data_IF_676331979245
#
_entry.id   IF_676331979245
#
_cell.length_a   1.000
_cell.length_b   1.000
_cell.length_c   1.000
_cell.angle_alpha   90.00
_cell.angle_beta   90.00
_cell.angle_gamma   90.00
#
_symmetry.space_group_name_H-M   'P 1'
#
loop_
_entity.id
_entity.type
_entity.pdbx_description
1 polymer ?
#
# COMPACT_ATOMS: atom_id res chain seq x y z
N UNK A 1 21.95 29.04 -2.22
CA UNK A 1 22.05 27.61 -2.73
C UNK A 1 21.73 26.28 -1.82
N UNK A 2 21.93 26.43 -0.72
CA UNK A 2 21.67 25.44 0.26
C UNK A 2 20.23 25.10 1.14
N UNK A 3 19.61 25.94 0.58
CA UNK A 3 18.07 25.69 0.93
C UNK A 3 16.89 24.89 -0.13
N UNK A 4 17.75 25.76 -1.54
CA UNK A 4 17.07 24.70 -2.47
C UNK A 4 17.13 22.80 -2.43
N UNK A 5 18.77 22.75 -2.02
CA UNK A 5 19.14 21.48 -2.21
C UNK A 5 18.45 20.49 -0.74
N UNK A 6 18.31 21.18 0.30
CA UNK A 6 17.04 20.78 1.27
C UNK A 6 15.52 20.37 1.38
N UNK A 7 15.13 21.49 0.52
CA UNK A 7 13.95 21.22 -0.17
C UNK A 7 13.89 19.83 -1.11
N UNK A 8 14.92 19.72 -1.95
CA UNK A 8 14.76 18.79 -2.97
C UNK A 8 14.74 17.55 -2.14
N UNK A 9 15.70 17.26 -1.12
CA UNK A 9 15.85 15.80 -0.08
C UNK A 9 14.41 16.09 0.79
N UNK A 10 13.94 16.91 0.99
CA UNK A 10 12.36 16.58 1.41
C UNK A 10 11.49 15.77 0.47
N UNK A 11 11.46 16.59 -0.89
CA UNK A 11 10.39 15.84 -1.62
C UNK A 11 10.33 14.53 -2.32
N UNK A 12 11.70 14.08 -1.85
CA UNK A 12 12.32 12.86 -2.49
C UNK A 12 12.62 11.29 -1.11
N UNK A 13 11.94 12.73 -0.34
CA UNK A 13 11.88 11.54 1.10
C UNK A 13 11.30 10.19 1.12
N UNK A 14 11.79 8.61 1.24
CA UNK A 14 10.70 7.38 1.85
C UNK A 14 10.36 7.42 2.87
N UNK A 15 11.24 7.78 3.81
CA UNK A 15 10.27 8.55 5.11
C UNK A 15 9.12 9.59 5.60
N UNK A 16 9.08 10.02 4.41
CA UNK A 16 8.09 11.27 4.42
C UNK A 16 6.98 10.50 3.59
N UNK A 17 7.49 9.78 3.07
CA UNK A 17 6.23 9.18 2.09
C UNK A 17 5.37 7.62 2.80
N UNK A 18 6.35 7.48 3.66
CA UNK A 18 6.04 6.35 4.24
C UNK A 18 4.78 7.41 5.78
N UNK A 19 5.05 8.24 6.67
CA UNK A 19 4.43 8.81 7.42
C UNK A 19 3.27 9.01 7.06
N UNK A 20 3.11 10.02 5.84
CA UNK A 20 1.97 10.19 5.02
C UNK A 20 0.95 9.26 4.99
N UNK A 21 1.13 7.88 3.98
CA UNK A 21 0.80 6.66 4.09
C UNK A 21 0.08 6.45 5.25
N UNK A 22 0.81 6.51 6.39
CA UNK A 22 0.65 5.82 7.68
C UNK A 22 -0.13 6.34 8.00
N UNK A 23 -0.39 8.20 8.22
CA UNK A 23 -0.97 8.98 8.99
C UNK A 23 -2.54 8.68 8.08
N UNK A 24 -2.70 8.97 6.66
CA UNK A 24 -3.92 9.13 5.72
C UNK A 24 -4.67 7.44 6.18
N UNK A 25 -3.91 6.42 6.02
CA UNK A 25 -4.33 4.98 4.93
C UNK A 25 -4.26 3.96 6.63
N UNK A 26 -3.08 4.05 6.52
CA UNK A 26 -2.53 2.33 7.65
C UNK A 26 -3.38 2.77 9.25
N UNK A 27 -3.38 4.29 9.69
CA UNK A 27 -3.76 4.32 10.73
C UNK A 27 -5.43 3.83 11.05
N UNK A 28 -6.29 3.96 10.02
CA UNK A 28 -7.82 3.59 10.14
C UNK A 28 -7.68 2.26 10.14
N UNK A 29 -6.82 1.44 9.27
CA UNK A 29 -6.99 0.15 9.32
C UNK A 29 -6.19 -0.64 10.80
N UNK A 30 -5.54 0.43 11.26
CA UNK A 30 -5.04 -0.02 12.74
C UNK A 30 -6.12 -0.01 13.33
N UNK A 31 -6.87 1.16 13.92
CA UNK A 31 -7.46 1.06 14.63
C UNK A 31 -8.79 0.36 14.51
N UNK A 32 -9.25 0.01 12.87
CA UNK A 32 -10.43 -0.97 13.22
C UNK A 32 -10.47 -2.24 14.02
N UNK A 33 -8.98 -2.63 12.96
CA UNK A 33 -8.31 -4.30 14.04
C UNK A 33 -8.11 -4.36 15.30
N UNK A 34 -7.81 -2.86 15.65
CA UNK A 34 -7.60 -2.89 17.60
C UNK A 34 -9.19 -2.98 18.19
N UNK A 35 -10.07 -2.11 17.37
CA UNK A 35 -11.00 -1.89 18.23
C UNK A 35 -11.92 -3.17 18.25
N UNK A 36 -11.97 -3.63 16.91
CA UNK A 36 -12.29 -5.68 17.01
C UNK A 36 -11.88 -6.31 18.13
N UNK A 37 -10.45 -6.09 18.39
CA UNK A 37 -9.84 -7.19 19.80
C UNK A 37 -10.24 -6.27 21.02
N UNK A 38 -10.38 -5.43 20.99
CA UNK A 38 -10.52 -4.55 22.10
C UNK A 38 -12.01 -5.56 22.47
N UNK A 39 -13.09 -5.11 21.22
CA UNK A 39 -14.55 -6.16 21.19
C UNK A 39 -14.65 -6.94 21.93
N UNK A 40 -13.63 -8.09 21.32
CA UNK A 40 -13.90 -9.19 22.60
C UNK A 40 -13.12 -9.52 23.69
N UNK A 41 -12.68 -8.72 24.30
CA UNK A 41 -11.69 -8.45 25.41
C UNK A 41 -10.94 -9.55 25.79
N UNK A 42 -9.87 -9.21 24.66
CA UNK A 42 -8.61 -9.71 24.31
C UNK A 42 -7.29 -9.23 25.52
N UNK A 43 -6.39 -9.84 25.34
CA UNK A 43 -5.32 -9.05 26.45
C UNK A 43 -4.60 -8.11 25.70
N UNK A 44 -3.95 -6.81 25.85
CA UNK A 44 -2.91 -6.20 25.71
C UNK A 44 -1.90 -6.35 24.48
N UNK A 45 -1.47 -7.39 24.61
CA UNK A 45 -0.59 -7.93 23.89
C UNK A 45 -1.16 -8.38 22.40
N UNK A 46 -2.65 -9.07 22.52
CA UNK A 46 -3.10 -9.28 21.16
C UNK A 46 -3.93 -8.29 20.82
N UNK A 47 -4.29 -7.13 21.66
CA UNK A 47 -4.84 -5.98 20.94
C UNK A 47 -3.86 -5.19 20.14
N UNK A 48 -2.62 -5.00 20.47
CA UNK A 48 -1.29 -4.45 20.00
C UNK A 48 -0.90 -5.35 19.05
N UNK A 49 -1.32 -6.67 19.08
CA UNK A 49 -0.65 -7.23 17.45
C UNK A 49 -1.75 -6.83 16.44
N UNK A 50 -3.18 -6.90 17.00
CA UNK A 50 -4.56 -6.46 15.82
C UNK A 50 -3.68 -5.14 15.33
N UNK A 51 -3.45 -4.58 16.01
CA UNK A 51 -3.30 -2.66 15.69
C UNK A 51 -2.25 -3.24 14.33
N UNK A 52 -0.95 -3.62 14.99
CA UNK A 52 -0.24 -3.52 13.59
C UNK A 52 -0.08 -4.45 12.60
N UNK A 53 -1.12 -5.37 13.06
CA UNK A 53 -1.50 -6.34 11.70
C UNK A 53 -2.72 -5.58 10.88
N UNK A 54 -3.54 -4.65 11.24
CA UNK A 54 -4.03 -3.30 10.37
C UNK A 54 -3.29 -2.24 9.53
N UNK A 55 -2.19 -1.81 10.80
CA UNK A 55 -1.31 -0.94 10.20
C UNK A 55 -0.44 -1.54 9.04
N UNK A 56 -0.08 -2.90 9.27
CA UNK A 56 0.91 -3.04 7.73
C UNK A 56 0.23 -3.59 6.40
N UNK A 57 -1.11 -3.94 7.23
CA UNK A 57 -1.88 -4.37 6.16
C UNK A 57 -2.51 -2.61 4.90
N UNK A 58 -3.01 -2.00 5.81
CA UNK A 58 -3.12 -0.61 5.34
C UNK A 58 -2.03 0.06 4.37
N UNK A 59 -0.47 -0.25 4.72
CA UNK A 59 0.53 0.07 4.55
C UNK A 59 0.59 -0.51 2.83
N UNK A 60 0.45 -1.90 2.62
CA UNK A 60 0.28 -3.02 1.72
C UNK A 60 -0.97 -2.34 0.44
N UNK A 61 -2.21 -1.96 0.97
CA UNK A 61 -2.79 -1.07 0.37
C UNK A 61 -2.67 0.03 -0.57
N UNK A 62 -2.20 0.78 0.20
CA UNK A 62 -1.57 2.28 -0.02
C UNK A 62 -0.58 1.73 -1.26
N UNK A 63 0.96 1.04 -0.90
CA UNK A 63 1.61 0.98 -1.55
C UNK A 63 1.23 0.30 -3.28
N UNK A 64 0.07 -0.35 -2.94
CA UNK A 64 -0.58 -1.58 -4.02
C UNK A 64 -1.47 -0.50 -4.96
N UNK A 65 -2.46 0.57 -4.50
CA UNK A 65 -3.42 1.52 -5.17
C UNK A 65 -1.38 2.46 -5.82
N UNK A 66 -0.70 2.68 -4.87
CA UNK A 66 -0.16 3.69 -6.11
C UNK A 66 0.98 3.00 -7.11
N UNK A 67 1.12 1.88 -7.34
CA UNK A 67 1.41 1.01 -8.02
C UNK A 67 0.27 0.76 -9.15
N UNK A 68 -0.62 0.82 -8.84
CA UNK A 68 -1.79 0.61 -10.01
C UNK A 68 -2.05 2.28 -10.93
N UNK A 69 -1.23 3.21 -10.51
CA UNK A 69 -1.34 4.34 -10.69
C UNK A 69 -0.43 4.61 -12.50
N UNK A 70 0.56 3.49 -12.31
CA UNK A 70 1.73 3.97 -12.99
C UNK A 70 1.41 2.70 -14.58
N UNK A 71 -0.48 1.82 -14.61
CA UNK A 71 -0.16 1.29 -15.23
C UNK A 71 -1.79 1.57 -16.25
N UNK A 72 -1.46 1.59 -17.30
CA UNK A 72 -2.32 1.92 -18.70
C UNK A 72 -3.76 1.25 -18.71
N UNK A 73 -4.99 2.03 -18.04
CA UNK A 73 -6.24 1.28 -17.76
C UNK A 73 -6.89 1.50 -19.21
N UNK A 74 -6.95 0.70 -20.33
CA UNK A 74 -7.50 0.70 -21.26
C UNK A 74 -9.05 0.81 -21.50
N UNK A 75 -9.62 -0.11 -20.31
CA UNK A 75 -10.99 -0.09 -19.90
C UNK A 75 -11.85 0.99 -19.28
N UNK A 76 -10.98 1.79 -18.73
CA UNK A 76 -11.77 3.22 -17.82
C UNK A 76 -11.17 4.53 -18.38
N UNK A 77 -9.88 4.53 -19.78
CA UNK A 77 -10.05 5.38 -20.53
C UNK A 77 -9.04 6.88 -19.10
N UNK A 78 -8.75 6.53 -18.07
CA UNK A 78 -7.98 7.36 -17.40
C UNK A 78 -6.62 6.99 -17.72
N UNK A 79 -5.96 8.42 -17.65
CA UNK A 79 -4.87 8.90 -18.51
C UNK A 79 -3.73 7.91 -17.10
N UNK A 80 -2.94 7.31 -17.06
CA UNK A 80 -1.75 7.06 -16.16
C UNK A 80 -1.30 8.20 -15.51
N UNK A 81 -0.90 7.85 -13.73
CA UNK A 81 -0.75 9.01 -13.33
C UNK A 81 -0.62 10.22 -12.91
N UNK A 82 -2.42 9.65 -12.37
CA UNK A 82 -3.08 10.65 -12.11
C UNK A 82 -2.92 11.28 -10.34
N UNK A 83 -1.58 10.09 -9.53
CA UNK A 83 -1.04 11.23 -8.40
C UNK A 83 -0.05 11.87 -8.80
N UNK A 84 0.66 12.13 -9.87
CA UNK A 84 1.44 13.37 -10.87
C UNK A 84 0.83 14.09 -10.97
N UNK A 85 -0.78 13.88 -11.43
CA UNK A 85 -1.05 15.27 -11.88
C UNK A 85 -1.87 15.90 -10.73
N UNK A 86 -2.01 14.92 -9.65
CA UNK A 86 -2.40 15.89 -8.49
C UNK A 86 -1.31 16.51 -7.40
N UNK A 87 0.15 16.69 -7.86
CA UNK A 87 1.51 16.56 -7.57
C UNK A 87 1.99 15.50 -6.57
N UNK A 88 1.37 14.59 -6.51
CA UNK A 88 1.58 13.42 -5.59
C UNK A 88 3.07 12.72 -6.41
N UNK A 89 4.08 12.57 -5.59
CA UNK A 89 5.19 11.67 -5.75
C UNK A 89 4.92 10.17 -4.84
N UNK A 90 5.08 9.17 -5.34
CA UNK A 90 5.03 7.87 -4.58
C UNK A 90 5.71 7.07 -4.75
N UNK A 91 5.87 6.02 -3.83
CA UNK A 91 7.15 5.25 -3.57
C UNK A 91 8.22 4.66 -5.23
N UNK A 92 7.48 4.72 -6.14
CA UNK A 92 7.86 4.11 -7.53
C UNK A 92 9.16 5.39 -7.90
N UNK A 93 7.84 5.98 -8.30
CA UNK A 93 8.63 7.63 -8.74
C UNK A 93 10.09 8.13 -7.55
N UNK A 94 9.56 7.59 -6.37
CA UNK A 94 10.49 8.35 -5.13
C UNK A 94 12.19 7.60 -5.49
N UNK A 95 11.79 6.36 -5.30
CA UNK A 95 12.80 5.25 -5.72
C UNK A 95 13.88 5.93 -6.88
N UNK A 96 13.18 5.58 -8.54
CA UNK A 96 14.10 5.48 -9.29
C UNK A 96 14.51 7.68 -9.56
N UNK A 97 13.99 8.57 -8.73
CA UNK A 97 14.40 9.43 -8.16
C UNK A 97 16.20 9.38 -7.18
N UNK A 98 15.70 8.72 -6.34
CA UNK A 98 16.95 8.63 -5.49
C UNK A 98 18.30 7.57 -6.16
N UNK A 99 17.88 6.76 -6.89
CA UNK A 99 18.94 5.61 -7.45
C UNK A 99 19.44 5.95 -8.45
N UNK A 100 18.86 6.54 -9.49
CA UNK A 100 18.88 6.83 -10.67
C UNK A 100 20.07 8.32 -10.88
N UNK A 101 20.09 9.40 -10.23
CA UNK A 101 20.80 10.46 -10.33
C UNK A 101 20.33 11.37 -11.28
N UNK A 102 18.91 11.46 -11.91
CA UNK A 102 19.18 11.75 -12.91
C UNK A 102 18.24 13.41 -12.99
N UNK A 103 19.18 14.34 -12.98
CA UNK A 103 19.13 16.16 -12.85
C UNK A 103 17.07 16.29 -14.00
N UNK A 104 17.29 15.39 -14.81
CA UNK A 104 15.91 16.26 -16.00
C UNK A 104 14.63 15.46 -14.88
N UNK A 105 14.79 14.13 -14.30
CA UNK A 105 13.71 13.24 -14.05
C UNK A 105 13.62 14.20 -12.38
N UNK A 106 14.34 14.73 -11.66
CA UNK A 106 14.26 15.31 -10.73
C UNK A 106 13.92 16.59 -11.07
N UNK A 107 13.81 17.68 -12.10
CA UNK A 107 13.41 18.93 -12.72
C UNK A 107 11.56 18.74 -12.71
N UNK A 108 11.31 17.25 -13.54
CA UNK A 108 9.78 16.89 -14.00
C UNK A 108 9.47 16.66 -12.92
N UNK A 109 10.24 16.17 -11.47
CA UNK A 109 9.35 15.56 -10.28
C UNK A 109 9.36 17.12 -9.40
N UNK A 110 9.97 18.02 -9.11
CA UNK A 110 9.77 19.21 -8.92
C UNK A 110 8.65 20.19 -9.92
N UNK A 111 8.39 19.86 -11.15
CA UNK A 111 7.31 20.18 -11.71
C UNK A 111 5.84 20.06 -11.08
N UNK A 112 6.14 18.43 -11.15
CA UNK A 112 4.96 18.11 -10.50
C UNK A 112 4.16 18.22 -9.05
N UNK A 113 5.40 18.52 -8.11
CA UNK A 113 5.53 18.93 -6.97
C UNK A 113 4.34 20.47 -7.03
N UNK A 114 4.85 21.26 -7.99
CA UNK A 114 4.02 22.62 -8.55
C UNK A 114 2.84 22.78 -9.57
N UNK A 115 2.40 21.29 -9.96
CA UNK A 115 1.59 20.82 -10.47
C UNK A 115 1.53 22.10 -11.89
N UNK A 116 2.95 22.27 -12.03
CA UNK A 116 3.17 22.42 -13.70
C UNK A 116 3.72 21.54 -14.48
N UNK A 117 3.73 20.46 -14.35
CA UNK A 117 4.12 19.26 -15.40
C UNK A 117 3.07 18.90 -16.18
N UNK A 118 3.72 19.24 -17.79
CA UNK A 118 2.67 18.65 -19.04
C UNK A 118 1.96 17.58 -18.57
N UNK A 119 1.11 16.45 -19.64
CA UNK A 119 0.66 15.39 -19.00
C UNK A 119 2.07 14.49 -20.21
N UNK A 120 2.55 15.17 -21.16
CA UNK A 120 3.62 14.46 -21.63
C UNK A 120 5.10 14.24 -20.48
N UNK A 121 5.12 15.51 -20.13
CA UNK A 121 6.27 15.26 -18.89
C UNK A 121 6.24 14.07 -17.91
N UNK A 122 4.84 14.31 -17.62
CA UNK A 122 4.45 12.70 -16.98
C UNK A 122 4.59 11.39 -17.24
N UNK A 123 4.15 11.45 -18.58
CA UNK A 123 4.45 10.30 -19.86
C UNK A 123 5.85 9.67 -19.40
N UNK A 124 6.84 10.71 -19.59
CA UNK A 124 7.79 10.32 -19.51
C UNK A 124 8.52 9.78 -18.72
N UNK A 125 8.17 10.57 -17.37
CA UNK A 125 8.35 10.55 -15.90
C UNK A 125 8.13 9.17 -15.41
N UNK A 126 6.78 8.70 -15.69
CA UNK A 126 6.37 7.43 -15.65
C UNK A 126 6.98 6.28 -15.92
N UNK A 127 7.33 6.51 -17.50
CA UNK A 127 8.51 5.47 -18.23
C UNK A 127 10.01 5.06 -17.57
N UNK A 128 10.33 6.56 -16.76
CA UNK A 128 12.07 6.57 -16.26
C UNK A 128 11.25 5.71 -15.17
N UNK A 129 10.49 6.05 -14.84
CA UNK A 129 10.14 5.27 -12.93
C UNK A 129 10.19 3.98 -13.76
N UNK A 130 9.50 3.35 -14.49
CA UNK A 130 9.52 1.63 -14.69
C UNK A 130 11.10 1.17 -15.10
N UNK A 131 11.83 1.84 -15.86
CA UNK A 131 13.15 1.59 -16.77
C UNK A 131 14.00 1.38 -14.99
N UNK A 132 13.83 2.73 -14.53
CA UNK A 132 14.52 2.33 -12.71
C UNK A 132 14.44 1.76 -12.21
N UNK A 133 13.49 0.59 -12.28
CA UNK A 133 12.95 -0.64 -11.29
C UNK A 133 12.15 -0.31 -10.11
N UNK A 134 11.36 1.02 -10.01
CA UNK A 134 10.58 1.52 -9.13
C UNK A 134 9.47 0.92 -8.71
N UNK A 135 8.87 -0.11 -9.88
CA UNK A 135 7.89 -0.80 -9.93
C UNK A 135 7.92 -1.62 -8.84
N UNK A 136 8.97 -2.38 -9.23
CA UNK A 136 10.05 -3.26 -8.55
C UNK A 136 10.27 -3.18 -6.92
N UNK A 137 10.73 -2.22 -6.76
CA UNK A 137 11.02 -1.87 -5.72
C UNK A 137 9.90 -1.36 -4.72
N UNK A 138 8.86 -1.28 -5.47
CA UNK A 138 7.59 -0.88 -4.65
C UNK A 138 6.78 -1.86 -4.39
N UNK A 139 6.89 -2.99 -4.99
CA UNK A 139 6.76 -4.22 -4.94
C UNK A 139 7.32 -5.02 -3.55
N UNK A 140 8.32 -5.32 -3.69
CA UNK A 140 9.49 -5.50 -2.44
C UNK A 140 9.32 -5.18 -0.96
N UNK A 141 8.68 -3.73 -1.10
CA UNK A 141 8.49 -3.03 0.32
C UNK A 141 7.05 -3.49 0.60
N UNK A 142 6.40 -3.62 -0.34
CA UNK A 142 4.78 -3.97 0.09
C UNK A 142 5.11 -5.75 0.82
N UNK A 143 5.62 -6.42 0.22
CA UNK A 143 6.02 -8.08 0.37
C UNK A 143 6.85 -7.78 2.22
N UNK A 144 7.91 -7.03 2.20
CA UNK A 144 8.01 -6.84 3.61
C UNK A 144 7.42 -6.25 4.75
N UNK A 145 6.25 -5.58 4.22
CA UNK A 145 5.10 -4.86 4.73
C UNK A 145 3.96 -6.49 4.95
N UNK A 146 4.07 -6.96 4.24
CA UNK A 146 3.64 -8.08 4.15
C UNK A 146 3.61 -9.26 5.11
N UNK A 147 5.00 -9.62 4.77
CA UNK A 147 5.69 -10.24 6.27
C UNK A 147 5.42 -10.09 7.44
N UNK A 148 5.66 -8.36 7.65
CA UNK A 148 5.25 -8.22 8.98
C UNK A 148 3.89 -8.41 9.66
N UNK A 149 3.05 -8.36 8.65
CA UNK A 149 1.49 -8.16 8.86
C UNK A 149 1.28 -10.23 9.09
N UNK A 150 1.98 -10.70 8.54
CA UNK A 150 1.90 -12.22 8.68
C UNK A 150 2.35 -12.44 9.96
N UNK A 151 3.83 -12.15 10.24
CA UNK A 151 4.42 -12.39 11.19
C UNK A 151 3.85 -12.08 13.00
N UNK A 152 3.41 -10.78 12.39
CA UNK A 152 2.24 -10.68 13.99
C UNK A 152 1.10 -11.54 14.05
N UNK A 153 0.19 -12.24 13.34
CA UNK A 153 -0.49 -13.53 13.03
C UNK A 153 0.35 -14.93 13.57
N UNK A 154 1.30 -15.38 12.95
CA UNK A 154 1.56 -16.58 13.44
C UNK A 154 1.35 -16.92 14.37
N UNK A 155 0.60 -16.63 15.05
CA UNK A 155 0.64 -17.08 16.89
C UNK A 155 -0.55 -16.16 17.87
N UNK A 156 -1.63 -16.16 16.85
CA UNK A 156 -2.83 -15.41 17.01
C UNK A 156 -3.83 -16.18 17.47
N UNK A 157 -4.33 -16.64 18.81
CA UNK A 157 -5.59 -17.15 19.19
C UNK A 157 -6.57 -16.65 18.91
N UNK A 158 -6.78 -15.56 18.48
CA UNK A 158 -8.19 -14.98 18.10
C UNK A 158 -8.52 -15.05 16.74
N UNK A 159 -7.65 -16.06 15.81
CA UNK A 159 -8.86 -15.92 14.63
C UNK A 159 -9.13 -17.28 14.65
N UNK A 160 -9.01 -18.36 16.04
CA UNK A 160 -9.84 -19.30 16.17
C UNK A 160 -10.55 -18.84 17.11
N UNK A 161 -10.50 -18.15 17.88
CA UNK A 161 -11.46 -17.77 18.74
C UNK A 161 -12.68 -16.81 18.12
N UNK A 162 -12.51 -16.20 16.83
CA UNK A 162 -13.19 -15.41 16.02
C UNK A 162 -13.89 -16.51 15.27
N UNK A 163 -13.37 -17.18 14.74
CA UNK A 163 -14.10 -18.32 14.09
C UNK A 163 -15.21 -19.54 15.07
N UNK A 164 -14.82 -19.36 16.25
CA UNK A 164 -15.75 -19.84 17.41
C UNK A 164 -16.54 -19.02 17.59
N UNK A 165 -16.42 -17.56 17.92
CA UNK A 165 -17.59 -16.46 18.17
C UNK A 165 -18.71 -16.32 17.01
N UNK A 166 -17.75 -16.40 15.84
CA UNK A 166 -18.88 -16.33 14.60
C UNK A 166 -19.41 -17.72 14.46
N UNK A 167 -19.14 -18.75 14.94
CA UNK A 167 -19.68 -20.11 14.90
C UNK A 167 -20.91 -20.27 15.49
N UNK A 168 -20.78 -19.66 17.19
CA UNK A 168 -21.59 -19.46 18.10
C UNK A 168 -22.79 -18.53 17.51
N UNK A 169 -22.71 -17.16 17.19
CA UNK A 169 -23.97 -16.39 16.89
C UNK A 169 -24.77 -16.80 16.19
N UNK A 170 -24.27 -17.86 14.77
CA UNK A 170 -25.61 -18.56 13.73
C UNK A 170 -25.97 -19.67 14.38
N UNK A 171 -25.19 -20.66 14.73
CA UNK A 171 -25.36 -21.73 15.69
C UNK A 171 -24.36 -22.92 14.28
N UNK A 172 -23.80 -21.91 13.13
CA UNK A 172 -23.31 -23.01 11.88
C UNK A 172 -21.55 -22.41 12.34
N UNK A 173 -21.14 -23.79 12.14
CA UNK A 173 -19.80 -23.75 11.83
C UNK A 173 -18.91 -23.15 10.77
N UNK A 174 -18.06 -22.39 11.08
CA UNK A 174 -17.34 -21.56 10.07
C UNK A 174 -15.96 -22.36 9.90
N UNK A 175 -16.17 -22.33 8.21
CA UNK A 175 -15.56 -23.01 8.00
C UNK A 175 -13.39 -22.35 8.13
N UNK A 176 -12.56 -23.36 8.62
CA UNK A 176 -11.20 -22.70 8.94
C UNK A 176 -10.43 -23.03 7.46
N UNK A 177 -9.05 -22.39 7.11
CA UNK A 177 -8.10 -22.38 5.88
C UNK A 177 -6.84 -21.88 6.23
N UNK A 178 -5.76 -23.07 5.51
CA UNK A 178 -4.40 -22.20 5.42
C UNK A 178 -4.59 -21.21 4.45
N UNK A 179 -3.91 -19.26 5.34
CA UNK A 179 -4.06 -18.29 4.40
C UNK A 179 -2.50 -18.29 3.75
N UNK A 180 -2.53 -18.69 2.40
CA UNK A 180 -1.79 -18.51 1.53
C UNK A 180 -1.77 -17.37 1.18
N UNK A 181 -1.56 -16.33 1.50
CA UNK A 181 -1.50 -14.88 1.08
C UNK A 181 -0.88 -14.65 -0.28
N UNK A 182 -1.08 -15.38 -1.27
CA UNK A 182 -1.34 -14.70 -2.29
C UNK A 182 -2.16 -13.49 -2.73
N UNK A 183 -1.86 -12.13 -2.68
CA UNK A 183 -2.59 -10.65 -2.94
C UNK A 183 -2.59 -10.66 -3.88
N UNK A 184 -3.05 -11.75 -5.05
CA UNK A 184 -3.66 -11.52 -6.34
C UNK A 184 -5.19 -10.24 -6.14
N UNK A 185 -4.57 -8.96 -6.18
CA UNK A 185 -5.30 -8.11 -6.11
C UNK A 185 -5.94 -7.59 -7.66
N UNK A 186 -6.68 -8.50 -8.40
CA UNK A 186 -7.30 -8.43 -9.62
C UNK A 186 -8.17 -7.44 -9.84
N UNK A 187 -8.29 -6.35 -10.81
CA UNK A 187 -9.48 -5.61 -10.85
C UNK A 187 -10.66 -6.14 -11.07
N UNK A 188 -12.15 -6.76 -11.10
CA UNK A 188 -12.65 -7.52 -11.23
C UNK A 188 -14.03 -6.90 -11.85
N UNK A 189 -14.31 -5.30 -11.76
CA UNK A 189 -15.20 -4.69 -11.59
C UNK A 189 -14.61 -3.42 -11.36
N UNK A 190 -15.63 -2.25 -11.95
CA UNK A 190 -15.56 -0.83 -11.83
C UNK A 190 -15.73 -0.33 -10.57
N UNK A 191 -16.08 -1.24 -9.05
CA UNK A 191 -16.13 -0.16 -7.92
C UNK A 191 -15.41 -0.53 -7.21
N UNK A 192 -15.63 -0.01 -6.30
CA UNK A 192 -14.29 -0.23 -4.85
C UNK A 192 -13.17 -1.00 -4.60
N UNK A 193 -12.37 -1.29 -4.02
CA UNK A 193 -11.44 -2.33 -4.45
C UNK A 193 -11.51 -3.37 -3.51
N UNK A 194 -11.93 -4.48 -4.98
CA UNK A 194 -12.77 -5.61 -4.28
C UNK A 194 -11.46 -6.47 -3.60
N UNK A 195 -11.34 -6.51 -2.75
CA UNK A 195 -10.39 -7.87 -1.95
C UNK A 195 -10.51 -9.01 -1.92
N UNK A 196 -10.10 -9.95 -3.76
CA UNK A 196 -10.78 -11.22 -3.61
C UNK A 196 -9.82 -11.89 -2.58
N UNK A 197 -10.33 -12.81 -1.31
CA UNK A 197 -9.55 -13.46 -0.77
C UNK A 197 -10.17 -15.16 -1.11
N UNK A 198 -9.08 -15.23 -1.91
CA UNK A 198 -9.63 -16.85 -2.45
C UNK A 198 -8.63 -17.79 -1.26
N UNK A 199 -9.48 -18.78 -0.68
CA UNK A 199 -8.91 -19.71 0.06
C UNK A 199 -8.98 -20.94 -1.06
N UNK A 200 -8.95 -21.14 -2.05
CA UNK A 200 -9.25 -22.48 -2.93
C UNK A 200 -8.33 -22.12 -4.09
N UNK A 201 -6.98 -22.56 -3.98
CA UNK A 201 -5.82 -23.12 -5.14
C UNK A 201 -5.16 -24.01 -4.09
N UNK A 202 -5.70 -25.51 -3.79
CA UNK A 202 -4.97 -27.01 -3.69
C UNK A 202 -4.63 -27.09 -4.82
N UNK A 203 -4.04 -26.77 -5.99
CA UNK A 203 -3.44 -27.21 -6.92
C UNK A 203 -2.97 -26.37 -8.44
#
# INVERSE_FOLDING_TARGET
MLQLANLNNQFFSEDIYFDVIDKKTATLFSVCTESAALSMKTDANNTKRAHFFGKYLGICFQIKDDIFDYYDNKEIGKPTGNDMLDGRLTLPVIYALNTANNEWAKKIALKVKSRTASLEEINELTQFTKHHNGIEYAYRKMDDCREKAINVLSNFPLYNQFCNYLSFLPGKEIGTGEFGANMKVELLNDGPVTIFIDTKNKE
#
